data_IF_966510255384
#
_entry.id   IF_966510255384
#
_cell.length_a   1.000
_cell.length_b   1.000
_cell.length_c   1.000
_cell.angle_alpha   90.00
_cell.angle_beta   90.00
_cell.angle_gamma   90.00
#
_symmetry.space_group_name_H-M   'P 1'
#
loop_
_entity.id
_entity.type
_entity.pdbx_description
1 polymer ?
#
# COMPACT_ATOMS: atom_id res chain seq x y z
N UNK A 1 -81.87 15.52 -2.09
CA UNK A 1 -81.09 14.20 -2.32
C UNK A 1 -80.29 14.39 -3.53
N UNK A 2 -78.56 14.86 -3.33
CA UNK A 2 -78.29 14.57 -4.72
C UNK A 2 -77.07 13.79 -4.40
N UNK A 3 -77.09 12.99 -5.52
CA UNK A 3 -76.10 11.51 -5.44
C UNK A 3 -74.69 12.15 -5.92
N UNK A 4 -73.82 12.05 -5.36
CA UNK A 4 -72.60 12.62 -6.13
C UNK A 4 -71.63 11.03 -7.01
N UNK A 5 -71.24 10.91 -7.63
CA UNK A 5 -70.78 9.71 -8.17
C UNK A 5 -68.97 9.75 -8.52
N UNK A 6 -67.91 8.97 -8.11
CA UNK A 6 -66.64 9.15 -7.51
C UNK A 6 -66.22 8.85 -8.99
N UNK A 7 -65.33 9.41 -9.48
CA UNK A 7 -64.57 9.37 -10.19
C UNK A 7 -63.03 8.62 -10.23
N UNK A 8 -62.88 7.57 -10.98
CA UNK A 8 -62.01 6.68 -10.89
C UNK A 8 -60.75 7.30 -11.28
N UNK A 9 -59.83 7.85 -10.90
CA UNK A 9 -58.64 8.34 -11.26
C UNK A 9 -57.60 6.68 -11.76
N UNK A 10 -57.62 6.86 -12.60
CA UNK A 10 -56.26 5.88 -13.55
C UNK A 10 -54.92 5.86 -13.23
N UNK A 11 -54.08 5.33 -12.28
CA UNK A 11 -53.06 5.11 -12.47
C UNK A 11 -51.64 5.19 -12.82
N UNK A 12 -51.14 6.45 -13.92
CA UNK A 12 -50.30 5.66 -15.17
C UNK A 12 -49.34 5.30 -14.42
N UNK A 13 -48.64 3.70 -14.55
CA UNK A 13 -47.38 3.79 -14.55
C UNK A 13 -46.20 4.01 -14.94
N UNK A 14 -45.37 5.22 -14.45
CA UNK A 14 -44.59 5.81 -15.07
C UNK A 14 -43.03 4.40 -15.36
N UNK A 15 -43.21 4.36 -16.58
CA UNK A 15 -42.18 3.32 -16.57
C UNK A 15 -40.19 4.23 -16.43
N UNK A 16 -39.66 3.26 -15.39
CA UNK A 16 -38.37 3.89 -14.75
C UNK A 16 -37.33 3.56 -15.86
N UNK A 17 -36.30 4.94 -15.95
CA UNK A 17 -35.63 4.78 -16.94
C UNK A 17 -34.68 3.58 -16.76
N UNK A 18 -34.33 2.89 -17.74
CA UNK A 18 -33.48 2.08 -17.96
C UNK A 18 -31.93 3.07 -17.44
N UNK A 19 -31.35 2.48 -16.52
CA UNK A 19 -30.14 2.96 -16.36
C UNK A 19 -28.94 2.43 -17.79
N UNK A 20 -28.67 3.38 -18.47
CA UNK A 20 -27.36 2.77 -19.64
C UNK A 20 -26.27 1.98 -19.20
N UNK A 21 -26.04 1.10 -19.01
CA UNK A 21 -24.79 0.44 -19.17
C UNK A 21 -23.79 1.06 -19.33
N UNK A 22 -23.03 1.86 -18.94
CA UNK A 22 -22.41 3.11 -19.20
C UNK A 22 -21.18 1.63 -20.01
N UNK A 23 -20.92 1.37 -21.33
CA UNK A 23 -19.66 1.33 -21.93
C UNK A 23 -18.77 1.27 -20.68
N UNK A 24 -17.95 0.19 -20.41
CA UNK A 24 -16.57 0.14 -19.75
C UNK A 24 -15.16 0.69 -20.58
N UNK A 25 -15.32 1.89 -19.77
CA UNK A 25 -13.69 2.48 -20.85
C UNK A 25 -13.04 1.77 -20.89
N UNK A 26 -12.16 1.37 -21.58
CA UNK A 26 -10.60 0.56 -21.78
C UNK A 26 -10.41 1.22 -20.80
N UNK A 27 -9.60 -0.35 -20.18
CA UNK A 27 -8.22 -0.29 -18.78
C UNK A 27 -7.28 0.30 -19.39
N UNK A 28 -6.90 1.39 -18.70
CA UNK A 28 -5.40 1.98 -19.40
C UNK A 28 -4.16 1.63 -19.73
N UNK A 29 -4.25 0.04 -18.59
CA UNK A 29 -3.54 -0.63 -18.77
C UNK A 29 -3.70 -2.44 -18.90
N UNK A 30 -2.73 -3.24 -19.48
CA UNK A 30 -2.80 -4.62 -19.71
C UNK A 30 -3.20 -5.09 -18.71
N UNK A 31 -3.98 -6.39 -18.56
CA UNK A 31 -4.39 -7.44 -17.83
C UNK A 31 -3.17 -8.03 -16.61
N UNK A 32 -1.77 -8.43 -17.22
CA UNK A 32 -1.01 -8.68 -16.67
C UNK A 32 -0.61 -7.53 -15.38
N UNK A 33 -0.77 -6.32 -15.79
CA UNK A 33 -0.61 -5.37 -14.77
C UNK A 33 -1.31 -5.14 -13.89
N UNK A 34 -2.96 -5.36 -14.07
CA UNK A 34 -3.64 -4.83 -12.77
C UNK A 34 -3.82 -7.00 -12.36
N UNK A 35 -3.18 -7.82 -12.66
CA UNK A 35 -3.16 -8.68 -12.26
C UNK A 35 -1.84 -8.93 -11.12
N UNK A 36 -0.51 -8.20 -11.56
CA UNK A 36 0.20 -8.04 -10.91
C UNK A 36 0.13 -6.80 -9.72
N UNK A 37 -0.40 -5.95 -9.60
CA UNK A 37 -1.11 -4.88 -8.31
C UNK A 37 -2.02 -5.75 -7.70
N UNK A 38 -2.75 -6.53 -8.06
CA UNK A 38 -3.49 -7.33 -7.04
C UNK A 38 -2.95 -8.17 -6.15
N UNK A 39 -2.22 -9.15 -6.86
CA UNK A 39 -1.24 -10.05 -6.32
C UNK A 39 -0.03 -9.22 -5.54
N UNK A 40 0.53 -8.08 -5.45
CA UNK A 40 1.07 -6.94 -4.32
C UNK A 40 0.17 -7.09 -3.41
N UNK A 41 -0.68 -6.20 -3.82
CA UNK A 41 -1.96 -5.72 -2.52
C UNK A 41 -2.27 -6.76 -1.67
N UNK A 42 -2.60 -7.82 -2.28
CA UNK A 42 -3.28 -9.04 -1.36
C UNK A 42 -1.88 -9.92 -0.85
N UNK A 43 -0.53 -9.77 -1.10
CA UNK A 43 0.58 -10.32 -0.32
C UNK A 43 0.87 -9.34 0.82
N UNK A 44 1.14 -8.08 0.55
CA UNK A 44 1.08 -6.86 1.72
C UNK A 44 -0.07 -6.67 2.82
N UNK A 45 -0.98 -6.93 2.51
CA UNK A 45 -2.54 -6.93 3.09
C UNK A 45 -2.43 -8.37 3.78
N UNK A 46 -1.93 -9.53 3.66
CA UNK A 46 -2.08 -11.14 4.10
C UNK A 46 -0.58 -11.03 5.21
N UNK A 47 0.16 -10.56 4.71
CA UNK A 47 1.42 -10.28 5.58
C UNK A 47 1.17 -9.09 6.84
N UNK A 48 0.65 -8.42 6.71
CA UNK A 48 0.36 -7.00 7.72
C UNK A 48 -1.00 -7.60 8.34
N UNK A 49 -1.95 -8.23 8.13
CA UNK A 49 -2.82 -9.29 8.92
C UNK A 49 -2.44 -9.93 9.66
N UNK A 50 -0.87 -10.94 8.75
CA UNK A 50 -0.51 -11.69 9.84
C UNK A 50 0.25 -11.29 11.15
N UNK A 51 1.07 -9.74 11.03
CA UNK A 51 1.57 -8.86 11.84
C UNK A 51 0.99 -8.55 12.90
N UNK A 52 -0.36 -8.44 12.64
CA UNK A 52 -1.59 -7.97 13.87
C UNK A 52 -1.56 -9.16 14.40
N UNK A 53 -2.04 -10.25 14.32
CA UNK A 53 -2.09 -11.37 14.95
C UNK A 53 -0.64 -11.64 15.69
N UNK A 54 0.41 -11.61 15.40
CA UNK A 54 1.59 -11.87 16.09
C UNK A 54 1.93 -11.07 16.74
N UNK A 55 1.63 -9.91 16.68
CA UNK A 55 2.02 -8.58 17.81
C UNK A 55 0.55 -8.96 18.99
N UNK A 56 -0.39 -8.90 18.46
CA UNK A 56 -1.51 -9.56 19.61
C UNK A 56 -0.65 -10.70 20.96
N UNK A 57 -0.32 -11.58 20.24
CA UNK A 57 0.08 -12.79 20.91
C UNK A 57 1.69 -11.85 21.23
N UNK A 58 2.30 -11.47 21.38
CA UNK A 58 3.61 -10.85 21.72
C UNK A 58 4.65 -11.22 21.46
N UNK A 59 4.41 -11.71 20.36
CA UNK A 59 5.91 -12.68 19.40
C UNK A 59 6.67 -11.89 19.09
N UNK A 60 6.58 -10.48 18.82
CA UNK A 60 7.64 -9.78 18.93
C UNK A 60 7.01 -8.27 19.46
N UNK A 61 8.05 -7.48 19.85
CA UNK A 61 7.58 -6.12 20.92
C UNK A 61 7.96 -5.17 20.17
N UNK A 62 8.18 -3.82 20.58
CA UNK A 62 8.06 -1.91 20.58
C UNK A 62 6.52 -1.73 20.05
N UNK A 63 6.39 -0.70 19.40
CA UNK A 63 5.23 -0.12 18.51
C UNK A 63 5.12 -1.12 17.16
N UNK A 64 3.98 -1.49 16.73
CA UNK A 64 3.61 -2.03 15.30
C UNK A 64 2.72 -1.12 14.69
N UNK A 65 2.77 -0.95 13.63
CA UNK A 65 2.28 -0.17 12.54
C UNK A 65 2.06 -0.52 11.34
N UNK A 66 0.75 -1.09 11.18
CA UNK A 66 0.11 -1.59 10.24
C UNK A 66 0.29 -0.66 9.20
N UNK A 67 0.71 -1.48 7.86
CA UNK A 67 0.16 -0.98 6.64
C UNK A 67 -1.20 -0.58 6.06
N UNK A 68 -2.06 -1.92 6.97
CA UNK A 68 -3.37 -2.07 6.28
C UNK A 68 -4.43 -0.81 5.50
N UNK A 69 -4.29 -1.03 4.38
CA UNK A 69 -5.89 -0.03 3.85
C UNK A 69 -4.49 0.94 2.83
N UNK A 70 -3.51 0.89 2.68
CA UNK A 70 -2.82 1.60 1.98
C UNK A 70 -2.05 0.91 0.47
N UNK A 71 -2.02 -0.23 0.45
CA UNK A 71 -1.56 -1.31 -0.09
C UNK A 71 -1.74 -0.48 -1.88
N UNK A 72 -2.54 0.15 -2.04
CA UNK A 72 -2.49 0.45 -3.98
C UNK A 72 -1.91 1.64 -3.54
N UNK A 73 -1.02 2.33 -2.70
CA UNK A 73 -0.29 3.33 -2.97
C UNK A 73 1.01 2.78 -3.37
N UNK A 74 1.38 1.63 -2.56
CA UNK A 74 3.03 1.16 -2.67
C UNK A 74 2.72 0.25 -4.49
N UNK A 75 1.32 -0.53 -4.93
CA UNK A 75 1.41 -1.29 -6.11
C UNK A 75 1.94 0.04 -6.94
N UNK A 76 0.71 1.38 -7.16
CA UNK A 76 1.30 1.79 -8.05
C UNK A 76 2.61 2.65 -8.11
N UNK A 77 3.14 2.98 -6.60
CA UNK A 77 4.30 3.54 -6.86
C UNK A 77 5.44 2.23 -7.35
N UNK A 78 5.45 1.30 -6.75
CA UNK A 78 6.37 0.07 -7.37
C UNK A 78 6.22 0.24 -9.07
N UNK A 79 5.18 0.11 -9.90
CA UNK A 79 4.99 -0.09 -10.73
C UNK A 79 5.74 1.23 -11.79
N UNK A 80 6.09 2.56 -10.94
CA UNK A 80 6.04 3.65 -11.68
C UNK A 80 7.60 4.15 -11.56
N UNK A 81 8.30 3.43 -10.47
CA UNK A 81 10.02 3.71 -10.25
C UNK A 81 10.95 2.51 -10.85
N UNK A 82 11.64 3.24 -10.85
CA UNK A 82 13.26 2.21 -11.48
C UNK A 82 13.55 1.24 -10.29
N UNK A 83 14.36 0.07 -10.63
CA UNK A 83 14.84 -0.69 -9.85
C UNK A 83 16.19 0.00 -9.16
N UNK A 84 16.70 1.19 -9.37
CA UNK A 84 17.82 1.88 -9.12
C UNK A 84 17.13 3.14 -8.46
N UNK A 85 15.63 3.31 -8.75
CA UNK A 85 15.39 4.93 -7.84
C UNK A 85 15.60 4.14 -6.25
N UNK A 86 15.19 5.56 -5.45
CA UNK A 86 16.20 5.11 -3.59
C UNK A 86 14.68 5.92 -3.28
N UNK A 87 14.33 4.57 -2.26
CA UNK A 87 12.64 4.99 -1.64
C UNK A 87 13.19 4.93 -0.05
N UNK A 88 12.63 6.30 0.45
CA UNK A 88 12.61 6.17 2.06
C UNK A 88 11.48 6.73 2.42
N UNK A 89 10.97 6.35 3.81
CA UNK A 89 9.53 6.57 3.94
C UNK A 89 9.52 6.59 5.83
N UNK A 90 8.39 6.92 6.41
CA UNK A 90 7.86 6.92 7.64
C UNK A 90 7.93 5.45 8.23
N UNK A 91 7.49 5.75 9.69
CA UNK A 91 7.25 4.52 10.26
C UNK A 91 6.18 3.37 9.91
N UNK A 92 5.24 3.50 8.95
CA UNK A 92 4.38 2.29 8.05
C UNK A 92 5.50 1.58 6.94
N UNK A 93 6.47 1.04 7.64
CA UNK A 93 7.26 0.78 6.44
C UNK A 93 7.06 -1.01 6.33
N UNK A 94 6.38 -1.56 6.79
CA UNK A 94 6.75 -2.96 6.46
C UNK A 94 6.36 -3.80 5.26
N UNK A 95 5.64 -3.07 4.47
CA UNK A 95 4.61 -3.14 3.10
C UNK A 95 5.89 -2.80 1.81
N UNK A 96 6.28 -1.58 2.20
CA UNK A 96 7.52 -0.91 1.42
C UNK A 96 8.57 -2.20 1.12
N UNK A 97 9.60 -3.22 1.82
CA UNK A 97 10.29 -4.22 1.32
C UNK A 97 9.65 -5.11 0.31
N UNK A 98 8.36 -5.08 0.71
CA UNK A 98 7.76 -5.89 0.33
C UNK A 98 7.65 -5.59 -1.61
N UNK A 99 7.15 -4.75 -1.60
CA UNK A 99 6.80 -3.96 -2.63
C UNK A 99 7.69 -4.10 -3.38
N UNK A 100 8.88 -3.81 -2.82
CA UNK A 100 10.30 -3.62 -3.71
C UNK A 100 11.04 -5.19 -4.09
N UNK A 101 9.88 -6.09 -3.47
CA UNK A 101 10.03 -7.47 -3.79
C UNK A 101 11.33 -8.05 -3.03
N UNK A 102 11.30 -7.63 -1.68
CA UNK A 102 11.90 -8.59 -0.56
C UNK A 102 11.30 -9.99 -0.37
N UNK A 103 11.79 -10.74 0.06
CA UNK A 103 11.04 -12.08 0.40
C UNK A 103 10.20 -11.77 1.42
N UNK A 104 9.00 -11.93 2.21
CA UNK A 104 8.33 -12.08 3.06
C UNK A 104 9.25 -12.10 4.24
N UNK A 105 9.85 -13.30 3.85
CA UNK A 105 10.42 -13.90 5.48
C UNK A 105 11.68 -13.36 5.81
N UNK A 106 12.30 -12.06 4.81
CA UNK A 106 13.31 -11.56 5.56
C UNK A 106 12.21 -10.19 7.09
N UNK A 107 11.44 -9.84 5.93
CA UNK A 107 10.22 -8.48 6.81
C UNK A 107 10.10 -9.20 8.32
N UNK A 108 9.96 -10.64 8.35
CA UNK A 108 9.07 -11.14 9.07
C UNK A 108 9.98 -11.31 10.61
N UNK A 109 11.78 -11.30 9.55
CA UNK A 109 12.93 -11.91 10.52
C UNK A 109 13.00 -10.75 11.42
N UNK A 110 12.94 -9.60 10.59
CA UNK A 110 13.13 -8.24 11.42
C UNK A 110 12.27 -7.83 12.49
N UNK A 111 11.05 -7.93 12.09
CA UNK A 111 10.00 -7.94 13.34
C UNK A 111 10.50 -8.89 14.48
N UNK A 112 10.95 -10.13 14.23
CA UNK A 112 11.34 -10.92 14.95
C UNK A 112 12.56 -10.95 15.98
N UNK A 113 13.48 -9.46 15.36
CA UNK A 113 14.64 -9.41 16.03
C UNK A 113 15.87 -10.11 15.46
N UNK A 114 15.67 -10.75 14.15
CA UNK A 114 16.65 -11.99 14.06
C UNK A 114 17.66 -11.54 12.94
N UNK A 115 18.52 -11.96 13.01
CA UNK A 115 19.83 -11.57 12.27
C UNK A 115 19.91 -11.22 10.96
N UNK A 116 18.94 -12.43 10.59
CA UNK A 116 18.29 -12.54 8.88
C UNK A 116 17.36 -11.52 8.52
N UNK A 117 17.03 -10.46 9.58
CA UNK A 117 16.16 -9.61 8.93
C UNK A 117 16.79 -8.35 8.22
N UNK A 118 15.80 -7.85 7.55
CA UNK A 118 16.51 -6.47 6.48
C UNK A 118 17.28 -5.55 6.78
N UNK A 119 17.02 -5.21 8.33
CA UNK A 119 18.09 -4.37 9.10
C UNK A 119 18.56 -5.08 10.30
N UNK A 120 19.00 -6.51 10.16
CA UNK A 120 19.75 -7.90 11.15
C UNK A 120 19.12 -7.35 12.24
N UNK A 121 17.49 -7.29 12.14
CA UNK A 121 16.69 -7.68 13.62
C UNK A 121 16.67 -6.02 14.67
N UNK A 122 17.15 -5.05 13.76
CA UNK A 122 17.69 -3.96 14.57
C UNK A 122 16.13 -2.94 14.67
N UNK A 123 16.30 -2.78 13.62
CA UNK A 123 14.99 -1.54 13.18
C UNK A 123 13.76 -2.42 13.81
N UNK A 124 13.08 -3.91 13.20
CA UNK A 124 11.84 -3.76 14.30
C UNK A 124 10.34 -3.18 13.33
N UNK A 125 9.58 -2.97 13.67
CA UNK A 125 8.32 -2.43 13.46
C UNK A 125 8.49 -1.37 12.61
N UNK A 126 9.34 -0.08 13.04
CA UNK A 126 9.27 1.09 12.08
C UNK A 126 10.55 1.44 11.47
N UNK A 127 11.52 0.68 11.39
CA UNK A 127 13.05 1.47 10.82
C UNK A 127 13.74 0.12 10.24
N UNK A 128 12.85 -0.15 9.29
CA UNK A 128 13.21 -1.08 7.80
C UNK A 128 14.09 -0.93 6.82
N UNK A 129 14.99 -1.39 6.94
CA UNK A 129 15.94 -0.44 5.61
C UNK A 129 16.21 -2.17 4.69
N UNK A 130 16.57 -1.54 3.03
CA UNK A 130 16.96 -2.55 2.56
C UNK A 130 17.70 -2.00 1.59
N UNK A 131 18.91 -2.22 1.50
CA UNK A 131 20.57 -1.81 1.00
C UNK A 131 20.52 -2.49 -0.19
N UNK A 132 19.87 -3.36 -0.73
CA UNK A 132 19.69 -4.62 -1.87
C UNK A 132 18.94 -3.72 -3.08
N UNK A 133 18.03 -3.34 -2.07
CA UNK A 133 16.63 -2.56 -2.82
C UNK A 133 16.66 -1.31 -3.04
N UNK A 134 17.71 -0.68 -2.56
CA UNK A 134 17.92 1.04 -2.42
C UNK A 134 16.75 1.58 -1.69
N UNK A 135 15.95 0.94 -0.31
CA UNK A 135 15.20 1.01 0.95
C UNK A 135 16.32 1.80 2.05
N UNK A 136 15.69 2.81 1.72
CA UNK A 136 16.64 4.00 2.98
C UNK A 136 15.58 4.24 4.29
N UNK A 137 14.75 2.98 4.24
CA UNK A 137 13.99 2.72 5.51
C UNK A 137 13.07 3.40 6.32
N UNK A 138 12.34 2.86 6.84
CA UNK A 138 11.38 3.91 7.74
C UNK A 138 11.60 4.53 8.98
N UNK A 139 10.95 6.15 9.51
CA UNK A 139 11.66 6.62 10.37
C UNK A 139 10.58 6.77 11.05
N UNK A 140 10.75 6.86 12.02
CA UNK A 140 9.66 6.92 13.52
C UNK A 140 9.40 8.74 13.60
N UNK A 141 10.29 9.29 13.45
CA UNK A 141 9.64 10.86 13.44
C UNK A 141 8.73 11.05 12.13
N UNK A 142 7.93 11.42 12.35
CA UNK A 142 6.46 12.36 11.66
C UNK A 142 7.50 13.33 10.64
N UNK A 143 7.47 13.67 9.64
CA UNK A 143 8.29 14.27 8.26
C UNK A 143 9.97 14.23 8.63
N UNK A 144 10.79 13.61 9.73
CA UNK A 144 11.93 13.29 9.72
C UNK A 144 12.69 12.83 8.02
N UNK A 145 11.56 12.04 7.45
CA UNK A 145 12.26 11.38 6.38
C UNK A 145 12.25 12.81 4.94
N UNK A 146 11.69 13.58 5.48
CA UNK A 146 11.42 14.80 4.20
C UNK A 146 13.08 15.11 4.20
N UNK A 147 14.05 15.66 5.44
CA UNK A 147 14.76 16.28 5.01
C UNK A 147 16.00 15.15 5.11
N UNK A 148 15.89 14.09 5.19
CA UNK A 148 16.70 13.10 4.55
C UNK A 148 16.90 12.05 3.24
N UNK A 149 15.33 12.46 2.87
CA UNK A 149 15.54 12.23 1.37
C UNK A 149 15.86 13.60 0.43
N UNK A 150 15.69 14.11 0.91
CA UNK A 150 16.51 16.01 0.25
C UNK A 150 18.06 15.45 0.20
N UNK A 151 18.59 15.13 0.89
CA UNK A 151 20.25 14.79 1.68
C UNK A 151 20.60 13.64 0.88
N UNK A 152 19.85 12.56 0.35
CA UNK A 152 19.95 11.85 -0.50
C UNK A 152 19.47 12.26 -1.85
N UNK A 153 18.98 12.72 -2.18
CA UNK A 153 18.35 13.21 -3.59
C UNK A 153 20.25 14.52 -3.65
N UNK A 154 20.28 15.47 -2.93
CA UNK A 154 21.30 16.24 -3.19
C UNK A 154 22.48 15.29 -3.33
N UNK A 155 22.85 14.18 -3.14
CA UNK A 155 24.08 13.39 -3.19
C UNK A 155 24.38 12.69 -4.20
N UNK A 156 23.07 12.38 -5.03
CA UNK A 156 23.12 11.69 -6.29
C UNK A 156 23.33 12.92 -7.28
N UNK A 157 22.10 14.16 -7.12
CA UNK A 157 22.75 14.95 -7.86
C UNK A 157 24.34 15.82 -7.89
N UNK A 158 25.08 15.53 -6.85
CA UNK A 158 26.21 16.04 -6.69
C UNK A 158 27.28 15.01 -7.06
N UNK A 159 27.00 13.89 -7.52
CA UNK A 159 27.59 12.44 -7.67
C UNK A 159 27.22 12.17 -9.05
N UNK A 160 26.37 13.11 -9.78
CA UNK A 160 25.65 12.88 -10.72
C UNK A 160 25.45 11.48 -11.40
N UNK A 161 25.00 11.03 -10.31
CA UNK A 161 24.45 9.66 -10.32
C UNK A 161 22.63 10.00 -10.46
N UNK A 162 22.23 8.90 -11.69
CA UNK A 162 21.24 8.96 -12.15
C UNK A 162 19.92 7.69 -11.46
N UNK A 163 19.44 8.29 -10.64
CA UNK A 163 18.39 7.32 -9.73
C UNK A 163 17.57 8.04 -10.08
#
# INVERSE_FOLDING_TARGET
MSTSTPTTRAKSKAKKPKKAVNKAAALPHSKEVYQRWFRDMYLMRKFEERCGQLYIQQKFGGFCHLYIGQEAILAGISEAIRPTDRMITAYRDHAHPLALGTDPKFVMAELYGRRTGTSKGKGGSMHMFDKERNLFGGHGIVGGQIGLGAGIAFADKYRKEDH
#
